data_IF_264136068072
#
_entry.id   IF_264136068072
#
_cell.length_a   1.000
_cell.length_b   1.000
_cell.length_c   1.000
_cell.angle_alpha   90.00
_cell.angle_beta   90.00
_cell.angle_gamma   90.00
#
_symmetry.space_group_name_H-M   'P 1'
#
loop_
_entity.id
_entity.type
_entity.pdbx_description
1 polymer ?
#
# COMPACT_ATOMS: atom_id res chain seq x y z
N UNK A 1 23.19 -1.47 11.01
CA UNK A 1 22.29 -1.58 10.10
C UNK A 1 21.28 -2.64 9.89
N UNK A 2 21.79 -4.13 10.15
CA UNK A 2 21.00 -5.24 9.79
C UNK A 2 20.32 -5.44 10.60
N UNK A 3 20.37 -5.16 12.27
CA UNK A 3 19.57 -5.15 13.37
C UNK A 3 17.95 -4.52 13.46
N UNK A 4 18.27 -2.75 12.57
CA UNK A 4 16.90 -1.95 12.75
C UNK A 4 16.73 -2.66 11.37
N UNK A 5 16.89 -3.12 10.32
CA UNK A 5 16.41 -3.28 9.41
C UNK A 5 15.50 -4.81 9.22
N UNK A 6 15.62 -5.66 10.24
CA UNK A 6 15.51 -6.90 10.70
C UNK A 6 14.03 -6.54 11.58
N UNK A 7 13.98 -5.53 12.59
CA UNK A 7 12.96 -4.97 13.32
C UNK A 7 12.00 -4.48 12.41
N UNK A 8 11.97 -3.26 11.64
CA UNK A 8 11.43 -2.84 10.56
C UNK A 8 10.56 -3.39 9.79
N UNK A 9 11.26 -4.72 9.72
CA UNK A 9 10.37 -5.94 8.33
C UNK A 9 9.27 -6.27 9.68
N UNK A 10 9.90 -6.92 10.91
CA UNK A 10 9.09 -7.66 11.71
C UNK A 10 7.99 -6.95 12.30
N UNK A 11 7.75 -5.38 12.17
CA UNK A 11 6.80 -4.49 12.36
C UNK A 11 6.01 -4.41 11.51
N UNK A 12 6.27 -4.54 9.86
CA UNK A 12 5.71 -4.27 9.06
C UNK A 12 5.15 -5.79 7.76
N UNK A 13 5.66 -6.76 9.06
CA UNK A 13 5.01 -8.43 8.37
C UNK A 13 3.54 -8.66 8.07
N UNK A 14 2.76 -8.59 8.84
CA UNK A 14 1.56 -8.02 9.12
C UNK A 14 0.86 -7.50 7.67
N UNK A 15 1.48 -6.62 7.22
CA UNK A 15 1.29 -5.52 6.27
C UNK A 15 1.36 -6.07 5.03
N UNK A 16 2.78 -6.52 5.24
CA UNK A 16 3.44 -6.86 3.91
C UNK A 16 2.75 -8.45 3.40
N UNK A 17 2.44 -9.37 4.60
CA UNK A 17 1.60 -10.10 4.16
C UNK A 17 0.09 -9.72 3.31
N UNK A 18 -0.60 -8.85 4.00
CA UNK A 18 -1.72 -8.64 3.47
C UNK A 18 -1.36 -7.85 1.89
N UNK A 19 -0.38 -7.38 1.50
CA UNK A 19 -0.37 -6.74 0.29
C UNK A 19 0.30 -7.89 -0.48
N UNK A 20 0.61 -8.63 -0.62
CA UNK A 20 1.26 -9.78 -1.17
C UNK A 20 0.10 -10.86 -1.39
N UNK A 21 -0.62 -11.08 -0.06
CA UNK A 21 -1.74 -12.23 -0.39
C UNK A 21 -3.03 -11.43 -1.18
N UNK A 22 -3.06 -10.20 -0.95
CA UNK A 22 -4.18 -9.60 -2.16
C UNK A 22 -3.78 -9.22 -3.56
N UNK A 23 -2.69 -9.12 -3.74
CA UNK A 23 -1.73 -9.20 -5.03
C UNK A 23 -1.88 -10.38 -5.58
N UNK A 24 -1.79 -11.89 -5.09
CA UNK A 24 -1.61 -13.01 -5.58
C UNK A 24 -3.53 -13.31 -6.03
N UNK A 25 -4.27 -13.18 -5.30
CA UNK A 25 -5.52 -12.74 -5.36
C UNK A 25 -6.08 -12.00 -6.86
N UNK A 26 -5.76 -11.02 -7.02
CA UNK A 26 -5.53 -10.01 -7.31
C UNK A 26 -4.82 -10.82 -8.96
N UNK A 27 -4.16 -11.26 -8.50
CA UNK A 27 -3.45 -11.69 -10.58
C UNK A 27 -4.42 -13.29 -10.97
N UNK A 28 -5.02 -14.32 -9.75
CA UNK A 28 -5.66 -15.02 -10.37
C UNK A 28 -6.79 -14.76 -10.16
N UNK A 29 -7.65 -13.55 -10.11
CA UNK A 29 -8.78 -13.22 -10.32
C UNK A 29 -8.59 -12.55 -12.29
N UNK A 30 -7.60 -11.57 -12.28
CA UNK A 30 -7.07 -10.99 -13.31
C UNK A 30 -7.77 -12.01 -14.39
N UNK A 31 -6.81 -12.97 -14.47
CA UNK A 31 -6.12 -14.49 -15.27
C UNK A 31 -7.55 -15.48 -14.99
N UNK A 32 -8.33 -15.58 -14.48
CA UNK A 32 -9.10 -16.84 -14.07
C UNK A 32 -10.07 -17.56 -15.30
N UNK A 33 -10.11 -16.53 -16.38
CA UNK A 33 -10.45 -16.91 -17.28
C UNK A 33 -10.34 -17.15 -18.76
N UNK A 34 -8.57 -17.58 -18.38
CA UNK A 34 -7.48 -18.18 -19.04
C UNK A 34 -8.25 -19.40 -18.69
N UNK A 35 -8.29 -20.61 -19.38
CA UNK A 35 -8.46 -22.38 -19.31
C UNK A 35 -6.74 -22.75 -19.99
N UNK A 36 -5.83 -22.05 -19.26
CA UNK A 36 -4.59 -22.42 -19.72
C UNK A 36 -3.96 -23.54 -18.78
N UNK A 37 -3.51 -24.28 -18.87
CA UNK A 37 -2.56 -25.24 -18.06
C UNK A 37 -0.77 -25.23 -18.36
N UNK A 38 -0.33 -24.78 -17.47
CA UNK A 38 1.12 -24.82 -17.35
C UNK A 38 1.67 -25.71 -16.23
N UNK A 39 2.55 -26.78 -16.82
CA UNK A 39 3.25 -27.24 -15.72
C UNK A 39 2.44 -28.58 -14.96
N UNK A 40 1.14 -28.29 -15.24
CA UNK A 40 0.09 -29.65 -14.52
C UNK A 40 -0.51 -28.55 -13.53
N UNK A 41 -0.35 -26.62 -13.67
CA UNK A 41 -1.14 -26.25 -12.53
C UNK A 41 -2.19 -25.07 -13.51
N UNK A 42 -2.93 -24.65 -13.39
CA UNK A 42 -3.73 -23.69 -13.81
C UNK A 42 -2.99 -22.45 -14.26
N UNK A 43 -2.55 -21.99 -15.26
CA UNK A 43 -2.10 -20.96 -15.26
C UNK A 43 -2.45 -18.91 -14.09
N UNK A 44 -3.75 -19.05 -13.98
CA UNK A 44 -4.22 -17.99 -12.59
C UNK A 44 -3.31 -18.09 -12.08
N UNK A 45 -2.91 -19.48 -11.54
CA UNK A 45 -2.19 -19.35 -10.07
C UNK A 45 -1.10 -19.14 -10.54
N UNK A 46 -0.25 -19.34 -11.54
CA UNK A 46 1.43 -19.30 -11.41
C UNK A 46 1.70 -17.86 -11.59
N UNK A 47 0.77 -17.18 -12.30
CA UNK A 47 0.40 -15.60 -13.08
C UNK A 47 0.12 -15.35 -11.40
N UNK A 48 -1.04 -15.10 -10.45
CA UNK A 48 -1.03 -15.09 -8.98
C UNK A 48 0.40 -14.83 -8.53
N UNK A 49 1.16 -16.03 -8.33
CA UNK A 49 2.51 -16.49 -7.51
C UNK A 49 3.56 -15.18 -8.18
N UNK A 50 3.21 -14.49 -9.40
CA UNK A 50 4.63 -14.41 -10.47
C UNK A 50 4.10 -12.79 -9.75
N UNK A 51 2.74 -12.56 -9.88
CA UNK A 51 2.19 -11.10 -9.51
C UNK A 51 2.85 -10.50 -8.41
N UNK A 52 2.18 -11.88 -6.90
CA UNK A 52 2.90 -11.78 -5.27
C UNK A 52 4.09 -11.37 -5.17
N UNK A 53 5.12 -12.65 -5.65
CA UNK A 53 6.21 -12.27 -5.83
C UNK A 53 7.12 -10.48 -6.03
N UNK A 54 6.71 -10.48 -7.57
CA UNK A 54 7.41 -8.85 -7.92
C UNK A 54 6.25 -7.83 -7.22
N UNK A 55 5.08 -8.01 -6.63
CA UNK A 55 4.49 -6.96 -5.39
C UNK A 55 4.92 -6.80 -4.11
N UNK A 56 5.47 -8.50 -3.95
CA UNK A 56 5.53 -8.28 -2.15
C UNK A 56 7.39 -7.62 -2.09
N UNK A 57 8.40 -7.62 -3.36
CA UNK A 57 9.39 -7.79 -3.23
C UNK A 57 9.63 -5.49 -3.34
N UNK A 58 8.71 -5.15 -3.76
CA UNK A 58 8.25 -3.95 -4.26
C UNK A 58 7.53 -3.18 -3.42
N UNK A 59 6.78 -4.12 -2.47
CA UNK A 59 6.39 -3.19 -1.11
C UNK A 59 7.43 -3.49 -0.14
N UNK A 60 8.28 -4.37 0.07
CA UNK A 60 9.25 -4.47 0.74
C UNK A 60 10.58 -3.55 0.90
N UNK A 61 10.69 -3.16 -0.90
CA UNK A 61 11.59 -2.18 -1.14
C UNK A 61 10.54 -0.35 -0.68
N UNK A 62 9.97 -0.15 -0.59
CA UNK A 62 9.05 0.91 -0.29
C UNK A 62 8.93 1.25 1.18
N UNK A 63 8.88 0.21 2.32
CA UNK A 63 9.06 0.23 3.23
C UNK A 63 10.53 0.46 3.93
N UNK A 64 11.14 -0.57 3.25
CA UNK A 64 12.72 0.33 3.30
C UNK A 64 12.72 1.59 3.06
N UNK A 65 12.71 2.42 2.07
CA UNK A 65 12.99 3.05 1.74
C UNK A 65 12.31 4.43 2.14
N UNK A 66 11.08 4.33 1.97
CA UNK A 66 10.01 5.59 2.27
C UNK A 66 9.14 5.20 2.92
N UNK A 67 9.16 4.73 4.38
CA UNK A 67 8.49 4.41 5.12
C UNK A 67 6.79 4.79 5.33
N UNK A 68 6.48 5.97 5.02
CA UNK A 68 5.64 7.26 4.64
C UNK A 68 4.42 6.86 4.09
N UNK A 69 4.99 5.73 3.11
CA UNK A 69 4.10 5.35 1.99
C UNK A 69 3.33 4.04 2.60
N UNK A 70 3.72 3.49 3.53
CA UNK A 70 3.20 2.05 3.96
C UNK A 70 1.58 1.67 3.88
N UNK A 71 0.68 3.20 4.71
CA UNK A 71 -0.77 3.19 4.26
C UNK A 71 -1.03 3.25 2.81
N UNK A 72 -0.34 4.12 1.73
CA UNK A 72 -0.49 3.73 0.24
C UNK A 72 -0.55 2.76 -0.10
N UNK A 73 0.37 1.98 0.18
CA UNK A 73 0.64 0.30 -0.79
C UNK A 73 -0.93 -0.50 -0.05
N UNK A 74 -1.28 -0.50 1.37
CA UNK A 74 -2.54 -0.91 1.79
C UNK A 74 -3.65 -0.67 0.35
N UNK A 75 -3.71 0.69 -0.24
CA UNK A 75 -4.69 1.07 -0.39
C UNK A 75 -4.89 1.08 -1.66
N UNK A 76 -3.47 0.87 -2.29
CA UNK A 76 -2.79 0.32 -3.85
C UNK A 76 -3.29 -1.27 -4.14
N UNK A 77 -3.29 -1.79 -3.01
CA UNK A 77 -3.36 -3.52 -2.77
C UNK A 77 -4.89 -3.80 -2.74
N UNK A 78 -5.91 -3.01 -1.96
CA UNK A 78 -7.38 -2.62 -2.15
C UNK A 78 -8.03 -2.67 -3.00
N UNK A 79 -7.49 -0.84 -3.64
CA UNK A 79 -8.14 -0.81 -4.73
C UNK A 79 -7.11 -1.83 -6.34
N UNK A 80 -6.51 -2.71 -6.65
CA UNK A 80 -5.95 -3.36 -7.53
C UNK A 80 -7.29 -4.91 -6.97
N UNK A 81 -7.47 -5.05 -5.81
CA UNK A 81 -8.84 -6.16 -5.65
C UNK A 81 -9.34 -6.28 -6.32
N UNK A 82 -10.36 -5.02 -5.62
CA UNK A 82 -11.51 -4.32 -6.66
C UNK A 82 -11.87 -3.57 -8.06
N UNK A 83 -10.36 -3.85 -8.48
CA UNK A 83 -10.06 -3.24 -9.98
C UNK A 83 -10.58 -5.21 -10.25
N UNK A 84 -9.74 -6.11 -9.83
CA UNK A 84 -9.74 -7.38 -10.41
C UNK A 84 -10.87 -7.98 -10.44
N UNK A 85 -11.57 -7.93 -9.06
CA UNK A 85 -13.10 -8.40 -8.78
C UNK A 85 -14.03 -7.86 -10.07
N UNK A 86 -13.67 -6.30 -10.04
CA UNK A 86 -14.70 -5.68 -11.53
C UNK A 86 -14.48 -6.37 -13.05
N UNK A 87 -13.49 -6.50 -13.36
CA UNK A 87 -12.79 -7.49 -14.30
C UNK A 87 -13.24 -8.40 -14.47
N UNK A 88 -12.93 -9.21 -13.20
CA UNK A 88 -13.94 -10.67 -13.40
C UNK A 88 -15.24 -10.82 -13.34
N UNK A 89 -16.07 -9.63 -12.95
CA UNK A 89 -17.74 -9.96 -12.79
C UNK A 89 -17.98 -8.87 -14.63
N UNK A 90 -17.08 -8.12 -14.92
CA UNK A 90 -17.35 -7.30 -16.20
C UNK A 90 -16.22 -7.65 -17.51
N UNK A 91 -16.48 -8.77 -18.38
CA UNK A 91 -14.80 -9.20 -19.00
C UNK A 91 -14.52 -8.19 -20.09
N UNK A 92 -15.35 -7.26 -20.90
CA UNK A 92 -14.91 -6.71 -21.86
C UNK A 92 -14.22 -5.63 -21.17
N UNK A 93 -14.51 -4.98 -19.71
CA UNK A 93 -13.85 -4.27 -19.18
C UNK A 93 -12.60 -4.99 -18.89
N UNK A 94 -12.14 -5.67 -18.28
CA UNK A 94 -11.30 -6.79 -17.56
C UNK A 94 -10.33 -6.62 -18.97
N UNK A 95 -10.92 -6.98 -20.50
CA UNK A 95 -9.96 -7.43 -21.52
C UNK A 95 -9.01 -5.55 -21.97
N UNK A 96 -9.95 -4.61 -21.87
CA UNK A 96 -9.68 -3.07 -22.66
C UNK A 96 -8.60 -2.90 -21.27
N UNK A 97 -8.77 -2.89 -20.35
CA UNK A 97 -7.43 -2.56 -18.95
C UNK A 97 -6.64 -3.70 -19.02
N UNK A 98 -6.57 -4.70 -19.57
CA UNK A 98 -5.09 -5.63 -19.23
C UNK A 98 -4.83 -5.61 -21.02
N UNK A 99 -5.38 -4.82 -21.95
CA UNK A 99 -4.63 -4.26 -23.01
C UNK A 99 -3.95 -3.27 -23.16
N UNK A 100 -3.88 -2.14 -22.05
CA UNK A 100 -3.28 -1.03 -21.87
C UNK A 100 -2.78 -1.10 -20.66
N UNK A 101 -1.32 -1.28 -20.75
CA UNK A 101 -0.89 -1.21 -19.38
C UNK A 101 -0.54 0.12 -18.21
N UNK A 102 -0.79 1.25 -19.04
CA UNK A 102 -0.44 2.34 -18.64
C UNK A 102 -1.99 2.91 -17.88
N UNK A 103 -3.46 2.20 -18.77
CA UNK A 103 -4.38 2.95 -18.46
C UNK A 103 -4.84 1.79 -17.31
N UNK A 104 -4.05 0.88 -17.10
CA UNK A 104 -4.68 -0.33 -16.14
C UNK A 104 -3.50 0.39 -14.84
N UNK A 105 -2.27 0.85 -14.87
CA UNK A 105 -1.96 1.71 -13.74
C UNK A 105 -2.49 2.88 -13.48
N UNK A 106 -2.67 3.76 -14.64
CA UNK A 106 -3.44 4.82 -13.93
C UNK A 106 -4.67 4.99 -13.26
N UNK A 107 -5.84 3.82 -13.83
CA UNK A 107 -6.73 3.33 -12.76
C UNK A 107 -6.43 2.64 -11.13
N UNK A 108 -5.23 1.82 -11.20
CA UNK A 108 -4.83 1.14 -10.68
C UNK A 108 -4.08 2.49 -9.11
N UNK A 109 -3.55 3.36 -9.60
CA UNK A 109 -3.00 4.45 -8.50
C UNK A 109 -3.70 5.13 -8.23
N UNK A 110 -4.77 5.46 -9.53
CA UNK A 110 -5.92 7.07 -9.52
C UNK A 110 -7.18 6.14 -8.22
N UNK A 111 -7.26 5.24 -8.33
CA UNK A 111 -8.17 4.55 -7.30
C UNK A 111 -7.32 4.37 -6.07
N UNK A 112 -6.43 4.02 -6.06
CA UNK A 112 -5.70 3.90 -4.91
C UNK A 112 -5.30 4.94 -3.99
N UNK A 113 -5.19 6.00 -4.54
CA UNK A 113 -5.24 7.62 -3.95
C UNK A 113 -6.19 7.87 -3.41
N UNK A 114 -7.52 7.37 -4.15
CA UNK A 114 -8.95 7.85 -4.09
C UNK A 114 -8.97 7.19 -2.63
N UNK A 115 -8.92 5.61 -3.06
CA UNK A 115 -9.58 4.64 -1.41
C UNK A 115 -8.38 5.45 -0.06
N UNK A 116 -7.11 5.57 -0.63
CA UNK A 116 -6.30 6.07 0.38
C UNK A 116 -6.52 7.28 1.31
N UNK A 117 -7.49 8.53 0.35
CA UNK A 117 -7.96 9.19 0.95
C UNK A 117 -9.30 8.95 1.84
N UNK A 118 -9.97 8.03 1.45
CA UNK A 118 -11.53 7.42 2.16
C UNK A 118 -11.15 6.86 3.14
N UNK A 119 -10.28 5.92 3.16
CA UNK A 119 -9.81 5.46 4.67
C UNK A 119 -8.98 6.08 5.50
N UNK A 120 -8.35 6.76 5.13
CA UNK A 120 -6.74 7.41 6.38
C UNK A 120 -7.03 8.91 6.33
N UNK A 121 -7.52 9.43 4.94
CA UNK A 121 -8.15 11.13 4.98
C UNK A 121 -9.22 11.49 6.04
N UNK A 122 -10.19 10.05 6.66
CA UNK A 122 -10.53 10.46 8.36
C UNK A 122 -9.84 10.24 9.13
N UNK A 123 -8.89 9.77 9.21
CA UNK A 123 -7.87 9.57 10.37
C UNK A 123 -7.31 10.85 10.72
N UNK A 124 -7.04 11.32 9.83
CA UNK A 124 -6.02 13.03 9.78
C UNK A 124 -7.13 13.79 10.02
N UNK A 125 -8.86 13.86 9.88
CA UNK A 125 -9.76 14.70 11.04
C UNK A 125 -9.39 14.68 12.65
N UNK A 126 -9.31 12.70 12.68
CA UNK A 126 -9.79 13.51 14.06
C UNK A 126 -8.16 13.65 14.79
N UNK A 127 -7.28 14.18 14.31
CA UNK A 127 -5.91 14.76 14.50
C UNK A 127 -6.31 16.15 13.90
N UNK A 128 -7.45 16.79 13.99
CA UNK A 128 -7.83 18.15 14.43
C UNK A 128 -7.65 18.12 16.35
N UNK A 129 -7.51 17.62 16.87
CA UNK A 129 -7.60 17.34 18.39
C UNK A 129 -6.33 19.10 18.48
N UNK A 130 -6.93 20.41 18.83
CA UNK A 130 -6.27 21.36 18.35
C UNK A 130 -4.93 21.88 18.87
N UNK A 131 -4.67 22.98 17.96
CA UNK A 131 -3.14 23.62 18.41
C UNK A 131 -2.55 23.56 20.01
N UNK A 132 -3.71 24.20 20.48
CA UNK A 132 -4.10 23.73 22.45
C UNK A 132 -4.17 22.07 23.12
N UNK A 133 -4.26 20.81 22.57
CA UNK A 133 -4.01 20.01 22.73
C UNK A 133 -2.59 19.66 22.46
N UNK A 134 -1.71 20.10 21.41
CA UNK A 134 -0.65 19.48 20.74
C UNK A 134 0.55 20.26 22.15
N UNK A 135 0.15 21.69 22.27
CA UNK A 135 0.96 22.74 23.23
C UNK A 135 0.91 22.13 24.79
N UNK A 136 -0.14 21.75 25.23
CA UNK A 136 -0.61 21.32 26.56
C UNK A 136 0.56 19.59 26.82
N UNK A 137 0.57 19.15 25.38
CA UNK A 137 1.68 17.53 25.46
C UNK A 137 2.76 17.91 25.24
N UNK A 138 3.32 19.39 24.25
CA UNK A 138 4.79 19.58 24.65
C UNK A 138 5.35 20.03 25.52
N UNK A 139 4.05 20.86 26.89
CA UNK A 139 4.50 21.42 28.18
C UNK A 139 4.58 20.57 28.74
N UNK A 140 3.85 19.59 28.99
CA UNK A 140 4.33 17.96 29.92
C UNK A 140 4.73 16.75 29.73
N UNK A 141 5.29 16.68 28.33
CA UNK A 141 6.18 15.56 28.09
C UNK A 141 6.85 15.82 27.41
N UNK A 142 7.81 16.23 27.99
CA UNK A 142 9.67 16.24 27.61
C UNK A 142 10.07 15.62 28.17
N UNK A 143 10.30 14.53 27.48
CA UNK A 143 10.94 13.65 26.96
C UNK A 143 10.57 12.28 25.71
N UNK A 144 11.36 12.19 24.86
CA UNK A 144 11.08 10.99 24.11
C UNK A 144 10.24 10.62 23.26
N UNK A 145 10.02 11.34 21.85
CA UNK A 145 10.24 10.90 20.50
C UNK A 145 10.37 12.04 19.52
N UNK A 146 11.74 11.73 18.94
CA UNK A 146 12.11 12.84 17.39
C UNK A 146 11.17 12.19 16.75
N UNK A 147 10.85 13.29 16.41
CA UNK A 147 9.88 13.28 15.48
C UNK A 147 10.72 13.44 13.96
N UNK A 148 11.13 12.96 13.26
CA UNK A 148 12.19 12.79 11.79
C UNK A 148 10.85 14.07 11.03
N UNK A 149 11.15 15.35 11.04
CA UNK A 149 10.48 16.32 9.77
C UNK A 149 10.37 15.46 8.83
N UNK A 150 8.90 15.08 7.86
CA UNK A 150 9.36 14.87 6.53
C UNK A 150 10.11 15.83 5.82
N UNK A 151 10.87 15.24 4.63
CA UNK A 151 11.62 15.75 3.45
C UNK A 151 10.54 16.78 2.50
N UNK A 152 11.33 17.98 2.23
CA UNK A 152 10.50 19.08 1.88
C UNK A 152 9.69 18.46 0.44
N UNK A 153 9.67 17.35 -0.19
CA UNK A 153 8.70 16.72 -1.26
C UNK A 153 7.75 15.93 -0.32
N UNK A 154 7.69 15.70 0.62
CA UNK A 154 6.85 14.75 1.79
C UNK A 154 5.64 15.91 1.86
N UNK A 155 6.73 17.06 2.61
CA UNK A 155 5.03 17.85 3.12
C UNK A 155 4.61 18.48 1.93
N UNK A 156 5.45 18.78 0.72
CA UNK A 156 4.47 19.44 -0.77
C UNK A 156 3.50 18.80 -0.75
N UNK A 157 3.99 17.17 -1.28
CA UNK A 157 3.09 16.38 -2.41
C UNK A 157 2.18 15.25 -0.88
N UNK A 158 2.94 15.14 -0.27
CA UNK A 158 2.04 13.92 0.51
C UNK A 158 1.55 14.40 2.14
N UNK A 159 1.54 15.92 2.47
CA UNK A 159 1.01 16.44 3.89
C UNK A 159 0.17 15.79 4.44
N UNK A 160 -0.59 15.15 3.94
CA UNK A 160 -1.82 14.71 4.53
C UNK A 160 -1.56 13.31 5.28
N UNK A 161 -0.17 12.07 4.94
CA UNK A 161 0.05 11.47 5.51
C UNK A 161 1.14 11.92 7.12
N UNK A 162 0.85 11.59 8.02
CA UNK A 162 1.05 12.15 9.24
C UNK A 162 2.70 11.46 9.32
N UNK A 163 3.24 12.87 9.92
CA UNK A 163 4.68 12.46 10.23
C UNK A 163 5.19 11.31 11.65
N UNK A 164 4.57 10.76 11.95
CA UNK A 164 4.88 10.12 12.95
C UNK A 164 5.63 8.64 12.54
N UNK A 165 6.82 8.51 12.47
CA UNK A 165 7.84 7.07 12.64
C UNK A 165 8.05 7.17 13.81
N UNK A 166 7.78 6.79 14.88
CA UNK A 166 8.63 6.63 16.33
C UNK A 166 9.32 5.41 15.81
N UNK A 167 10.45 6.37 16.17
CA UNK A 167 12.19 5.83 15.79
C UNK A 167 12.27 5.02 17.67
N UNK A 168 12.00 4.22 18.45
CA UNK A 168 12.51 3.72 19.35
C UNK A 168 13.72 4.38 19.59
N UNK A 169 14.03 4.69 21.04
CA UNK A 169 15.53 4.97 21.33
C UNK A 169 16.51 4.05 21.43
#
# INVERSE_FOLDING_TARGET
>A
MWAGLRYAVHFERRRLYFVTLTAFVAGILFYARLDMVLFGLPAPFIVGLIYAFIIGIAALLVCILAPSFRFMLEAIAISRLGIAALAFSFPTLGETILASPLLNACIVVGFGVAVSRVIHGRIARSARTGLRARLHAYATEGRGKVRVAGTAWQRNYVGWMDDAVAVPA
#
